data_IF_370428398104
#
_entry.id   IF_370428398104
#
_cell.length_a   1.000
_cell.length_b   1.000
_cell.length_c   1.000
_cell.angle_alpha   90.00
_cell.angle_beta   90.00
_cell.angle_gamma   90.00
#
_symmetry.space_group_name_H-M   'P 1'
#
loop_
_entity.id
_entity.type
_entity.pdbx_description
1 polymer ?
#
# COMPACT_ATOMS: atom_id res chain seq x y z
N UNK A 1 -41.93 22.90 21.52
CA UNK A 1 -41.76 22.01 19.78
C UNK A 1 -40.17 22.49 19.47
N UNK A 2 -39.03 23.36 19.85
CA UNK A 2 -37.84 23.31 20.18
C UNK A 2 -37.43 22.09 20.35
N UNK A 3 -37.45 21.64 21.45
CA UNK A 3 -37.24 20.28 22.17
C UNK A 3 -37.33 19.04 21.92
N UNK A 4 -38.24 18.85 20.65
CA UNK A 4 -38.62 17.81 19.72
C UNK A 4 -37.61 18.07 18.51
N UNK A 5 -37.26 19.16 17.90
CA UNK A 5 -36.22 19.31 17.04
C UNK A 5 -34.86 18.84 17.52
N UNK A 6 -34.47 19.45 18.61
CA UNK A 6 -33.11 19.17 18.92
C UNK A 6 -33.24 18.05 19.71
N UNK A 7 -34.06 17.21 20.13
CA UNK A 7 -34.16 15.59 20.19
C UNK A 7 -33.76 15.12 18.50
N UNK A 8 -34.46 15.46 17.51
CA UNK A 8 -34.70 14.85 16.60
C UNK A 8 -32.59 14.95 15.83
N UNK A 9 -32.47 16.11 15.95
CA UNK A 9 -30.72 16.42 15.60
C UNK A 9 -30.17 15.70 16.60
N UNK A 10 -30.36 15.41 17.70
CA UNK A 10 -29.44 14.49 18.63
C UNK A 10 -29.52 13.13 18.14
N UNK A 11 -30.58 12.35 17.68
CA UNK A 11 -30.92 11.03 17.07
C UNK A 11 -30.54 11.23 15.80
N UNK A 12 -30.52 11.98 14.76
CA UNK A 12 -29.43 11.43 13.43
C UNK A 12 -27.74 12.14 13.72
N UNK A 13 -27.16 13.03 14.57
CA UNK A 13 -26.15 13.01 14.73
C UNK A 13 -25.34 11.45 15.65
N UNK A 14 -26.02 11.11 16.05
CA UNK A 14 -26.07 9.30 16.48
C UNK A 14 -25.68 8.74 15.53
N UNK A 15 -26.64 8.84 14.72
CA UNK A 15 -26.54 7.63 13.30
C UNK A 15 -24.81 7.88 12.40
N UNK A 16 -25.07 5.85 12.24
CA UNK A 16 -23.99 5.77 11.44
C UNK A 16 -23.62 6.83 10.11
N UNK A 17 -22.34 6.85 9.54
CA UNK A 17 -22.36 7.37 8.27
C UNK A 17 -23.36 6.70 7.29
N UNK A 18 -23.42 5.07 7.26
CA UNK A 18 -24.27 4.20 6.23
C UNK A 18 -25.95 4.88 6.81
N UNK A 19 -26.23 5.06 7.85
CA UNK A 19 -27.35 5.14 8.18
C UNK A 19 -28.16 6.75 7.58
N UNK A 20 -26.91 7.22 7.90
CA UNK A 20 -27.05 8.89 7.02
C UNK A 20 -27.58 8.86 6.16
N UNK A 21 -26.50 8.51 5.25
CA UNK A 21 -26.66 8.29 3.64
C UNK A 21 -28.11 7.40 3.13
N UNK A 22 -28.63 6.67 4.29
CA UNK A 22 -30.02 5.96 3.40
C UNK A 22 -30.75 6.99 4.32
N UNK A 23 -30.64 7.45 5.48
CA UNK A 23 -31.76 8.63 5.63
C UNK A 23 -32.25 9.65 4.52
N UNK A 24 -31.02 10.52 4.10
CA UNK A 24 -30.72 11.55 3.08
C UNK A 24 -31.65 11.25 1.36
N UNK A 25 -31.27 9.40 1.14
CA UNK A 25 -31.80 8.90 0.16
C UNK A 25 -32.91 9.34 0.45
N UNK A 26 -34.17 8.84 1.61
CA UNK A 26 -35.32 8.34 2.08
C UNK A 26 -36.33 10.07 1.82
N UNK A 27 -35.27 10.92 2.35
CA UNK A 27 -35.72 12.34 2.67
C UNK A 27 -35.84 13.42 1.41
N UNK A 28 -34.73 12.59 0.13
CA UNK A 28 -34.84 13.29 -0.72
C UNK A 28 -36.04 12.47 -1.96
N UNK A 29 -35.94 11.01 -1.71
CA UNK A 29 -37.23 10.72 -2.89
C UNK A 29 -38.57 11.07 -1.84
N UNK A 30 -38.41 11.84 -0.95
CA UNK A 30 -39.99 11.98 -0.34
C UNK A 30 -40.12 13.65 -0.84
N UNK A 31 -38.94 14.45 -1.52
CA UNK A 31 -39.68 15.51 -1.65
C UNK A 31 -39.14 16.80 -0.16
N UNK A 32 -38.44 16.53 0.64
CA UNK A 32 -38.24 17.25 1.22
C UNK A 32 -37.24 17.88 1.81
N UNK A 33 -36.06 17.17 0.75
CA UNK A 33 -34.89 17.99 0.63
C UNK A 33 -34.40 18.09 -0.84
N UNK A 34 -33.96 19.80 -1.30
CA UNK A 34 -33.73 19.42 -2.52
C UNK A 34 -32.11 20.05 -2.72
N UNK A 35 -31.50 19.74 -4.47
CA UNK A 35 -30.32 18.99 -4.56
C UNK A 35 -29.00 20.25 -4.28
N UNK A 36 -29.90 21.27 -4.11
CA UNK A 36 -28.66 22.48 -4.00
C UNK A 36 -28.05 22.78 -2.47
N UNK A 37 -27.22 21.78 -2.26
CA UNK A 37 -26.10 22.09 -1.39
C UNK A 37 -25.22 20.98 -0.98
N UNK A 38 -24.82 20.37 -2.27
CA UNK A 38 -23.47 19.41 -1.76
C UNK A 38 -21.99 19.70 -1.71
N UNK A 39 -21.76 21.12 -0.89
CA UNK A 39 -20.91 21.76 -0.38
C UNK A 39 -20.52 22.30 0.61
N UNK A 40 -20.99 21.93 1.50
CA UNK A 40 -21.19 21.96 3.15
C UNK A 40 -21.01 20.84 4.01
N UNK A 41 -19.65 20.15 4.07
CA UNK A 41 -18.88 19.38 5.42
C UNK A 41 -17.39 20.35 5.18
N UNK A 42 -17.48 21.49 5.26
CA UNK A 42 -16.65 22.53 5.46
C UNK A 42 -17.32 23.33 6.92
N UNK A 43 -17.07 22.76 7.90
CA UNK A 43 -16.89 23.73 9.15
C UNK A 43 -17.74 24.79 9.62
N UNK A 44 -19.00 24.49 10.43
CA UNK A 44 -20.16 25.40 10.60
C UNK A 44 -19.50 26.97 11.20
N UNK A 45 -18.43 27.14 11.01
CA UNK A 45 -17.73 28.23 12.47
C UNK A 45 -17.03 28.97 11.42
N UNK A 46 -17.51 29.82 10.05
CA UNK A 46 -16.63 30.29 9.31
C UNK A 46 -17.19 31.74 8.34
N UNK A 47 -18.80 31.39 8.82
CA UNK A 47 -19.73 32.50 8.06
C UNK A 47 -19.22 34.33 9.12
N UNK A 48 -18.89 34.41 9.83
CA UNK A 48 -18.53 35.58 10.36
C UNK A 48 -16.56 35.77 10.59
N UNK A 49 -16.32 36.66 10.58
CA UNK A 49 -14.94 37.09 10.07
C UNK A 49 -14.15 37.45 9.13
N UNK A 50 -14.90 37.71 7.33
CA UNK A 50 -13.74 38.04 6.78
C UNK A 50 -13.37 39.49 6.50
N UNK A 51 -12.87 40.10 7.88
CA UNK A 51 -12.46 41.74 7.47
C UNK A 51 -11.03 41.61 8.07
N UNK A 52 -10.44 42.42 7.50
CA UNK A 52 -9.26 42.98 8.19
C UNK A 52 -7.87 42.45 7.44
N UNK A 53 -6.54 42.83 7.08
CA UNK A 53 -5.51 42.78 7.10
C UNK A 53 -5.02 42.26 6.19
N UNK A 54 -4.15 42.66 5.48
CA UNK A 54 -2.75 42.48 4.42
C UNK A 54 -1.83 42.52 4.63
N UNK A 55 -0.84 42.08 3.97
CA UNK A 55 0.70 41.99 3.49
C UNK A 55 1.76 41.51 5.13
N UNK A 56 2.38 40.53 5.01
CA UNK A 56 4.14 40.82 4.79
C UNK A 56 4.34 39.57 3.96
N UNK A 57 5.75 39.70 3.06
CA UNK A 57 6.44 40.13 1.76
C UNK A 57 7.74 40.11 1.58
N UNK A 58 8.32 39.12 0.87
CA UNK A 58 9.55 38.99 0.38
C UNK A 58 10.95 38.78 1.33
N UNK A 59 11.56 37.22 0.70
CA UNK A 59 12.92 38.02 0.60
C UNK A 59 14.31 36.52 0.63
N UNK A 60 15.19 36.05 -0.54
CA UNK A 60 16.67 36.11 -0.84
C UNK A 60 17.80 35.21 -0.24
N UNK A 61 18.11 34.43 -1.54
CA UNK A 61 19.68 34.19 -1.43
C UNK A 61 19.97 33.15 -0.30
N UNK A 62 20.63 32.00 -1.26
CA UNK A 62 21.50 31.74 -2.11
C UNK A 62 23.35 31.51 -2.27
N UNK A 63 23.92 30.12 -2.27
CA UNK A 63 25.44 30.00 -2.26
C UNK A 63 26.00 28.35 -2.34
N UNK A 64 25.99 28.31 -3.54
CA UNK A 64 27.67 28.29 -4.25
C UNK A 64 28.26 26.85 -4.30
N UNK A 65 28.73 26.19 -5.11
CA UNK A 65 29.55 24.53 -5.32
C UNK A 65 30.49 24.08 -4.82
N UNK A 66 30.90 22.62 -5.64
CA UNK A 66 31.89 21.94 -5.11
C UNK A 66 33.21 22.05 -6.09
N UNK A 67 33.96 21.20 -6.50
CA UNK A 67 34.62 19.31 -5.84
C UNK A 67 36.04 19.13 -5.94
N UNK A 68 36.39 18.05 -5.14
CA UNK A 68 37.80 17.18 -6.36
C UNK A 68 37.25 15.29 -5.77
N UNK A 69 38.13 14.76 -6.46
CA UNK A 69 38.71 13.85 -6.97
C UNK A 69 39.86 13.34 -7.54
N UNK A 70 40.74 12.37 -7.43
CA UNK A 70 40.40 10.66 -7.63
C UNK A 70 41.27 9.77 -6.95
N UNK A 71 41.17 8.04 -7.07
CA UNK A 71 42.10 7.57 -6.81
C UNK A 71 43.06 7.21 -7.84
N UNK A 72 43.94 6.09 -7.60
CA UNK A 72 44.30 4.21 -7.20
C UNK A 72 45.31 3.84 -6.73
N UNK A 73 46.27 2.64 -6.50
CA UNK A 73 46.04 1.21 -6.58
C UNK A 73 46.13 0.48 -5.94
N UNK A 74 46.54 -0.77 -5.79
CA UNK A 74 47.13 -2.18 -5.39
C UNK A 74 48.25 -2.85 -5.72
N UNK A 75 48.34 -4.09 -4.90
CA UNK A 75 48.18 -5.44 -5.03
C UNK A 75 48.55 -6.23 -4.12
N UNK A 76 48.75 -7.28 -4.36
CA UNK A 76 47.92 -8.87 -4.75
C UNK A 76 48.94 -10.02 -3.85
N UNK A 77 48.73 -11.17 -4.43
CA UNK A 77 48.75 -12.82 -4.74
C UNK A 77 47.85 -14.14 -3.63
N UNK A 78 48.64 -15.18 -4.18
CA UNK A 78 47.74 -16.72 -3.95
C UNK A 78 49.27 -17.39 -4.03
N UNK A 79 49.13 -18.63 -3.83
CA UNK A 79 48.29 -19.68 -4.14
C UNK A 79 48.16 -20.82 -2.81
N UNK A 80 48.61 -22.23 -3.29
CA UNK A 80 47.17 -23.09 -3.18
C UNK A 80 47.49 -24.51 -3.47
N UNK A 81 47.31 -25.32 -2.43
CA UNK A 81 47.45 -26.97 -2.62
C UNK A 81 46.54 -27.65 -2.17
N UNK A 82 45.68 -28.87 -1.67
CA UNK A 82 46.33 -29.62 -2.95
C UNK A 82 46.64 -31.22 -2.35
N UNK A 83 45.82 -32.20 -2.02
CA UNK A 83 46.61 -33.64 -1.83
C UNK A 83 45.46 -34.98 -2.37
N UNK A 84 45.92 -35.99 -2.25
CA UNK A 84 45.28 -37.24 -3.45
C UNK A 84 44.91 -38.22 -3.16
N UNK A 85 43.66 -38.77 -3.49
CA UNK A 85 43.17 -40.21 -4.11
C UNK A 85 43.02 -41.50 -2.68
N UNK A 86 42.03 -42.03 -2.77
CA UNK A 86 41.64 -42.98 -2.10
C UNK A 86 41.79 -44.77 -2.59
N UNK A 87 41.30 -45.50 -1.90
CA UNK A 87 40.12 -46.67 -2.25
C UNK A 87 39.38 -47.42 -0.46
N UNK A 88 38.67 -47.76 -0.72
CA UNK A 88 38.20 -48.83 -1.34
C UNK A 88 36.62 -49.56 -1.17
N UNK A 89 36.25 -50.80 -0.90
CA UNK A 89 34.59 -51.39 -0.51
C UNK A 89 34.60 -52.83 -1.05
N UNK A 90 33.50 -54.08 -0.77
CA UNK A 90 32.06 -53.66 0.44
C UNK A 90 32.01 -53.82 1.34
N UNK A 91 31.26 -55.25 1.59
CA UNK A 91 30.36 -56.09 0.95
C UNK A 91 29.17 -56.32 1.67
N UNK A 92 28.09 -57.11 0.99
CA UNK A 92 27.24 -57.82 1.02
C UNK A 92 26.21 -58.17 2.99
N UNK A 93 24.80 -58.01 2.83
CA UNK A 93 24.17 -59.07 3.69
C UNK A 93 22.52 -58.55 3.09
N UNK A 94 21.80 -59.48 3.20
CA UNK A 94 20.46 -59.54 2.77
C UNK A 94 19.31 -59.77 3.66
N UNK A 95 17.64 -58.70 3.28
CA UNK A 95 17.10 -58.46 3.65
C UNK A 95 15.86 -58.12 3.40
N UNK A 96 14.47 -58.80 3.08
CA UNK A 96 13.08 -58.12 2.73
C UNK A 96 12.20 -59.66 3.30
N UNK A 97 11.08 -59.17 3.32
CA UNK A 97 9.90 -57.76 3.43
C UNK A 97 9.88 -57.53 5.18
N UNK A 98 9.20 -56.58 4.96
CA UNK A 98 7.63 -56.12 5.97
C UNK A 98 6.64 -55.55 5.49
N UNK A 99 5.94 -55.51 5.40
CA UNK A 99 4.45 -54.85 4.39
C UNK A 99 3.55 -53.91 5.74
N UNK A 100 3.64 -53.15 5.50
CA UNK A 100 2.65 -51.95 6.65
C UNK A 100 1.88 -51.20 5.70
N UNK A 101 0.53 -51.67 5.60
CA UNK A 101 -0.75 -50.96 4.72
C UNK A 101 -1.07 -49.53 6.06
N UNK A 102 0.17 -48.74 6.16
CA UNK A 102 -0.04 -47.24 6.17
C UNK A 102 -0.70 -46.32 4.97
N UNK A 103 -2.28 -45.77 4.45
CA UNK A 103 -2.53 -45.46 4.09
C UNK A 103 -2.56 -43.94 4.37
N UNK A 104 -1.31 -43.75 4.17
CA UNK A 104 -1.18 -42.24 4.21
C UNK A 104 -2.09 -41.42 3.54
N UNK A 105 -2.55 -39.95 4.32
CA UNK A 105 -3.17 -39.20 3.73
C UNK A 105 -2.43 -38.58 2.28
N UNK A 106 -2.63 -38.73 1.19
CA UNK A 106 -1.61 -37.94 0.06
C UNK A 106 -2.04 -36.64 0.18
N UNK A 107 -1.94 -35.64 1.16
CA UNK A 107 -1.66 -34.56 0.78
C UNK A 107 -0.50 -34.08 -0.13
N UNK A 108 -0.83 -33.86 -1.46
CA UNK A 108 0.22 -33.47 -2.01
C UNK A 108 1.08 -32.12 -1.51
N UNK A 109 2.08 -32.55 -1.68
CA UNK A 109 3.33 -31.36 -1.30
C UNK A 109 3.86 -30.69 -2.69
N UNK A 110 2.40 -29.78 -3.01
CA UNK A 110 2.98 -29.05 -3.76
C UNK A 110 3.01 -28.04 -3.22
N UNK A 111 4.80 -27.71 -3.06
CA UNK A 111 5.74 -26.51 -3.49
C UNK A 111 4.84 -25.39 -4.32
N UNK A 112 3.86 -24.56 -3.67
CA UNK A 112 3.14 -24.00 -4.56
C UNK A 112 3.93 -23.04 -5.13
N UNK A 113 4.05 -23.41 -6.48
CA UNK A 113 5.24 -22.81 -7.59
C UNK A 113 4.30 -21.12 -8.11
N UNK A 114 5.44 -20.21 -8.01
CA UNK A 114 5.03 -18.88 -8.18
C UNK A 114 4.34 -18.58 -9.50
N UNK A 115 3.29 -17.88 -9.57
CA UNK A 115 2.66 -17.31 -10.66
C UNK A 115 3.55 -16.97 -11.72
N UNK A 116 3.39 -17.29 -13.03
CA UNK A 116 4.17 -16.75 -14.29
C UNK A 116 3.62 -15.56 -14.90
N UNK A 117 2.10 -15.31 -14.67
CA UNK A 117 1.48 -13.93 -13.94
C UNK A 117 2.17 -12.99 -12.88
N UNK A 118 1.99 -11.81 -13.50
CA UNK A 118 2.38 -10.86 -11.71
C UNK A 118 1.34 -10.84 -10.52
N UNK A 119 1.38 -11.20 -9.86
CA UNK A 119 0.88 -10.62 -8.55
C UNK A 119 0.40 -9.54 -8.58
N UNK A 120 -1.20 -9.06 -8.40
CA UNK A 120 -1.35 -7.33 -8.74
C UNK A 120 -1.86 -7.00 -7.54
N UNK A 121 -1.35 -5.87 -7.20
CA UNK A 121 -1.78 -4.91 -6.75
C UNK A 121 -2.80 -3.87 -7.07
N UNK A 122 -3.51 -3.31 -6.59
CA UNK A 122 -4.69 -1.77 -6.52
C UNK A 122 -4.69 -1.03 -5.50
N UNK A 123 -4.18 0.06 -4.96
CA UNK A 123 -3.70 0.40 -3.75
C UNK A 123 -5.07 1.91 -4.01
N UNK A 124 -5.11 2.55 -3.40
CA UNK A 124 -6.21 4.04 -3.12
C UNK A 124 -6.27 4.32 -1.88
N UNK A 125 -5.38 5.68 -1.30
CA UNK A 125 -5.28 6.25 -0.39
C UNK A 125 -6.16 7.51 -0.23
N UNK A 126 -6.68 8.03 0.84
CA UNK A 126 -7.35 9.35 1.01
C UNK A 126 -7.81 9.78 2.35
N UNK A 127 -8.32 11.15 2.41
CA UNK A 127 -8.50 11.84 3.81
C UNK A 127 -9.66 12.95 3.74
N UNK A 128 -10.14 12.48 4.97
CA UNK A 128 -11.40 13.27 5.33
C UNK A 128 -11.11 14.37 5.72
N UNK A 129 -10.62 15.62 5.08
CA UNK A 129 -9.86 16.85 5.07
C UNK A 129 -8.20 16.79 4.50
N UNK A 130 -7.89 17.41 4.25
CA UNK A 130 -6.44 17.71 4.41
C UNK A 130 -5.11 18.54 4.94
N UNK A 131 -4.68 18.17 6.07
CA UNK A 131 -4.87 17.34 6.89
C UNK A 131 -6.61 16.60 7.19
N UNK A 132 -6.73 15.41 7.99
CA UNK A 132 -8.34 15.42 8.22
C UNK A 132 -7.79 13.31 8.42
N UNK A 133 -9.28 12.78 8.71
CA UNK A 133 -8.76 11.59 9.24
C UNK A 133 -8.99 10.52 7.54
N UNK A 134 -7.28 10.22 8.09
CA UNK A 134 -6.91 8.88 6.87
C UNK A 134 -8.13 8.10 6.99
N UNK A 135 -7.67 7.38 5.58
CA UNK A 135 -8.34 6.05 5.56
C UNK A 135 -7.55 5.33 4.10
N UNK A 136 -7.91 4.26 3.69
CA UNK A 136 -7.44 3.98 2.63
C UNK A 136 -7.94 2.76 2.15
N UNK A 137 -7.38 1.45 0.80
CA UNK A 137 -8.07 0.30 0.64
C UNK A 137 -7.08 0.21 -0.56
N UNK A 138 -6.98 -1.21 -0.40
CA UNK A 138 -5.86 -2.15 -1.37
C UNK A 138 -6.41 -3.23 -1.72
N UNK A 139 -6.56 -3.55 -3.24
CA UNK A 139 -6.56 -5.21 -3.62
C UNK A 139 -5.46 -6.02 -4.05
N UNK A 140 -5.51 -7.26 -3.30
CA UNK A 140 -4.46 -8.28 -3.85
C UNK A 140 -5.10 -9.52 -4.70
N UNK A 141 -4.78 -9.21 -6.27
CA UNK A 141 -5.30 -10.37 -7.21
C UNK A 141 -4.15 -11.35 -7.07
N UNK A 142 -4.10 -12.46 -6.93
CA UNK A 142 -3.26 -13.54 -6.85
C UNK A 142 -3.90 -14.37 -7.94
N UNK A 143 -2.73 -14.95 -9.37
CA UNK A 143 -3.28 -15.53 -10.35
C UNK A 143 -3.85 -17.19 -9.64
N UNK A 144 -5.56 -17.48 -9.76
CA UNK A 144 -5.60 -18.69 -9.20
C UNK A 144 -6.47 -19.08 -8.13
N UNK A 145 -6.37 -17.44 -7.40
CA UNK A 145 -6.81 -16.97 -6.14
C UNK A 145 -8.00 -16.04 -6.03
N UNK A 146 -8.70 -15.91 -5.29
CA UNK A 146 -9.89 -15.09 -5.38
C UNK A 146 -9.47 -13.75 -4.86
N UNK A 147 -10.01 -12.12 -5.44
CA UNK A 147 -9.18 -11.17 -5.07
C UNK A 147 -9.45 -10.94 -3.62
N UNK A 148 -8.51 -10.39 -2.63
CA UNK A 148 -8.65 -10.05 -1.47
C UNK A 148 -8.66 -8.50 -1.68
N UNK A 149 -9.45 -8.37 -0.51
CA UNK A 149 -9.56 -6.30 -0.69
C UNK A 149 -9.45 -6.14 1.02
N UNK A 150 -8.28 -5.38 1.13
CA UNK A 150 -8.32 -4.81 2.31
C UNK A 150 -8.42 -3.62 2.60
N UNK A 151 -9.25 -2.68 4.03
CA UNK A 151 -9.72 -1.92 4.15
C UNK A 151 -8.70 -0.97 5.01
N UNK A 152 -8.44 -0.24 5.22
CA UNK A 152 -7.62 0.86 6.47
C UNK A 152 -7.76 2.25 7.24
N UNK A 153 -8.02 2.64 8.21
CA UNK A 153 -7.90 3.61 8.78
C UNK A 153 -6.86 4.14 9.07
N UNK A 154 -6.00 5.42 9.50
CA UNK A 154 -4.95 6.12 9.48
C UNK A 154 -4.91 7.06 10.75
N UNK A 155 -6.23 6.86 11.27
CA UNK A 155 -6.73 8.14 12.12
C UNK A 155 -6.50 9.52 11.46
N UNK A 156 -6.50 10.67 12.79
CA UNK A 156 -6.56 12.22 12.41
C UNK A 156 -5.45 12.76 11.88
N UNK A 157 -5.13 14.15 11.40
CA UNK A 157 -3.86 14.88 10.64
C UNK A 157 -3.22 14.29 9.63
N UNK A 158 -3.66 13.29 8.68
CA UNK A 158 -3.38 12.41 7.78
C UNK A 158 -3.82 13.18 6.39
N UNK A 159 -2.27 13.50 6.00
CA UNK A 159 -2.96 14.54 4.39
C UNK A 159 -2.98 13.25 3.53
N UNK A 160 -4.04 13.72 2.41
CA UNK A 160 -3.73 12.53 1.45
C UNK A 160 -3.05 12.33 0.48
N UNK A 161 -1.93 12.46 0.46
CA UNK A 161 -0.56 12.05 -0.09
C UNK A 161 0.00 11.03 0.48
N UNK A 162 -0.04 11.56 2.02
CA UNK A 162 0.07 10.81 3.19
C UNK A 162 -0.46 9.54 3.32
N UNK A 163 -1.64 9.39 3.05
CA UNK A 163 -2.87 8.28 3.25
C UNK A 163 -2.48 7.09 1.94
N UNK A 164 -2.45 8.29 0.84
CA UNK A 164 -1.82 7.25 -0.46
C UNK A 164 -0.46 6.36 -0.33
N UNK A 165 0.42 7.08 0.51
CA UNK A 165 1.66 6.27 0.69
C UNK A 165 1.79 5.38 1.67
N UNK A 166 1.05 5.67 2.20
CA UNK A 166 0.56 4.61 3.91
C UNK A 166 -0.13 3.33 3.33
N UNK A 167 -1.26 3.13 2.28
CA UNK A 167 -1.89 2.26 1.77
C UNK A 167 -0.77 1.41 0.96
N UNK A 168 -0.57 2.02 0.36
CA UNK A 168 0.60 1.66 -0.66
C UNK A 168 1.65 0.62 -0.25
N UNK A 169 2.25 1.19 1.17
CA UNK A 169 2.93 0.55 2.22
C UNK A 169 2.28 -0.82 2.70
N UNK A 170 1.07 -0.40 3.54
CA UNK A 170 0.56 -1.80 3.66
C UNK A 170 -0.14 -2.65 3.04
N UNK A 171 -0.36 -2.03 1.76
CA UNK A 171 -0.67 -3.32 0.36
C UNK A 171 0.89 -4.13 -0.05
N UNK A 172 2.42 -3.78 -0.09
CA UNK A 172 3.38 -4.28 0.23
C UNK A 172 3.72 -5.38 1.21
N UNK A 173 4.02 -4.44 2.25
CA UNK A 173 3.80 -5.45 3.39
C UNK A 173 3.01 -6.42 3.59
N UNK A 174 1.30 -6.31 3.55
CA UNK A 174 0.49 -7.11 3.40
C UNK A 174 0.82 -8.47 2.19
N UNK A 175 1.19 -7.91 0.83
CA UNK A 175 1.83 -9.01 0.12
C UNK A 175 3.25 -9.77 0.61
N UNK A 176 4.29 -9.23 1.46
CA UNK A 176 4.94 -10.07 2.01
C UNK A 176 4.21 -11.05 2.78
N UNK A 177 3.99 -11.03 3.58
CA UNK A 177 3.16 -11.53 4.41
C UNK A 177 2.37 -12.76 4.18
N UNK A 178 1.57 -12.77 2.95
CA UNK A 178 1.18 -13.47 2.06
C UNK A 178 1.54 -14.45 1.49
N UNK A 179 2.96 -14.27 0.55
CA UNK A 179 4.61 -14.80 0.56
C UNK A 179 4.77 -16.10 1.27
N UNK A 180 5.27 -14.98 2.34
CA UNK A 180 5.40 -16.01 3.71
C UNK A 180 5.12 -16.93 4.63
N UNK A 181 3.32 -17.00 4.50
CA UNK A 181 2.23 -17.50 4.45
C UNK A 181 2.12 -18.83 3.80
N UNK A 182 2.61 -18.35 2.49
CA UNK A 182 2.56 -19.46 1.17
C UNK A 182 4.17 -20.04 1.15
N UNK A 183 4.77 -19.76 2.05
CA UNK A 183 6.46 -19.91 1.96
C UNK A 183 6.74 -20.03 0.82
N UNK A 184 6.93 -18.84 0.22
CA UNK A 184 7.81 -18.02 -1.11
C UNK A 184 8.65 -17.17 -0.82
N UNK A 185 9.38 -17.07 -1.42
CA UNK A 185 10.67 -16.20 -1.78
C UNK A 185 10.12 -14.37 -2.21
N UNK A 186 10.59 -13.77 -1.90
CA UNK A 186 9.68 -12.33 -2.37
C UNK A 186 10.30 -12.02 -3.18
N UNK A 187 12.12 -12.98 -3.22
CA UNK A 187 12.98 -12.14 -4.54
C UNK A 187 12.72 -13.30 -5.81
N UNK A 188 11.80 -14.04 -5.82
CA UNK A 188 11.59 -14.70 -7.02
C UNK A 188 9.89 -13.93 -7.75
N UNK A 189 9.24 -13.11 -6.87
CA UNK A 189 7.95 -12.53 -7.11
C UNK A 189 7.80 -11.41 -7.98
N UNK A 190 7.08 -11.84 -8.85
CA UNK A 190 6.51 -10.34 -9.75
C UNK A 190 5.72 -9.68 -9.21
N UNK A 191 5.97 -8.58 -9.51
CA UNK A 191 4.11 -7.46 -8.20
C UNK A 191 4.21 -6.66 -9.54
N UNK A 192 3.06 -6.66 -10.18
CA UNK A 192 2.05 -5.45 -10.56
C UNK A 192 1.43 -4.51 -9.87
N UNK A 193 1.79 -3.44 -9.72
CA UNK A 193 1.25 -2.10 -9.00
C UNK A 193 0.44 -1.11 -9.47
N UNK A 194 -0.51 -0.53 -9.27
CA UNK A 194 -1.43 0.34 -9.88
C UNK A 194 -2.13 1.14 -8.49
N UNK A 195 -2.34 2.49 -8.98
CA UNK A 195 -2.91 3.04 -8.17
C UNK A 195 -3.48 4.48 -9.42
N UNK A 196 -4.56 5.25 -8.81
CA UNK A 196 -4.84 6.52 -9.47
C UNK A 196 -3.96 8.19 -8.88
N UNK A 197 -3.12 8.19 -8.12
CA UNK A 197 -1.98 9.16 -7.30
C UNK A 197 -1.19 9.20 -8.60
N UNK A 198 -1.00 10.34 -9.11
CA UNK A 198 0.17 10.50 -10.05
C UNK A 198 1.21 11.28 -9.40
N UNK A 199 1.39 12.04 -8.11
CA UNK A 199 2.13 11.93 -7.47
C UNK A 199 2.77 10.64 -6.83
N UNK A 200 2.22 9.89 -6.34
CA UNK A 200 3.28 8.58 -5.59
C UNK A 200 3.75 8.15 -6.70
N UNK A 201 2.81 7.16 -7.75
CA UNK A 201 3.37 6.93 -8.70
C UNK A 201 4.59 7.41 -9.49
N UNK A 202 4.66 8.78 -9.68
CA UNK A 202 5.91 9.34 -10.56
C UNK A 202 6.94 9.47 -9.60
N UNK A 203 6.57 9.79 -8.21
CA UNK A 203 7.69 9.73 -7.32
C UNK A 203 8.37 8.29 -7.13
N UNK A 204 7.99 7.35 -6.63
CA UNK A 204 8.33 5.58 -6.48
C UNK A 204 8.89 5.85 -7.71
N UNK A 205 8.63 5.66 -8.99
CA UNK A 205 9.44 5.48 -10.23
C UNK A 205 10.85 6.86 -10.47
N UNK A 206 10.86 7.66 -9.51
CA UNK A 206 12.07 8.99 -9.88
C UNK A 206 11.57 9.50 -10.40
N UNK A 207 10.59 9.89 -11.64
CA UNK A 207 10.49 10.26 -12.62
C UNK A 207 9.94 12.28 -11.79
N UNK A 208 9.49 11.92 -10.35
CA UNK A 208 9.81 13.32 -9.94
C UNK A 208 10.08 13.48 -8.21
N UNK A 209 10.73 14.55 -8.28
CA UNK A 209 11.26 14.83 -6.86
C UNK A 209 10.17 14.59 -5.53
N UNK A 210 10.88 14.21 -4.45
CA UNK A 210 9.95 14.16 -3.30
C UNK A 210 10.92 15.12 -2.39
N UNK A 211 10.10 16.38 -2.19
CA UNK A 211 10.73 17.51 -1.17
C UNK A 211 10.42 17.45 0.28
N UNK A 212 8.79 17.12 0.49
CA UNK A 212 8.44 16.71 1.64
C UNK A 212 8.97 15.86 2.63
N UNK A 213 9.74 16.19 3.93
CA UNK A 213 10.26 15.31 4.71
C UNK A 213 9.56 14.31 4.66
N UNK A 214 8.04 14.54 5.08
CA UNK A 214 7.25 13.21 5.60
C UNK A 214 6.76 12.15 4.77
N UNK A 215 6.93 12.48 3.19
CA UNK A 215 6.94 11.65 2.16
C UNK A 215 8.14 10.93 1.72
N UNK A 216 9.36 11.59 1.63
CA UNK A 216 10.79 10.78 1.90
C UNK A 216 10.28 9.79 2.30
N UNK A 217 10.55 9.78 4.14
CA UNK A 217 10.40 8.94 4.57
C UNK A 217 9.69 7.67 4.11
N UNK A 218 8.24 7.70 3.67
CA UNK A 218 7.21 6.95 2.99
C UNK A 218 7.80 6.49 1.54
N UNK A 219 8.65 7.41 0.73
CA UNK A 219 9.31 6.85 -0.48
C UNK A 219 9.88 5.94 -0.37
N UNK A 220 10.77 6.47 0.78
CA UNK A 220 12.33 5.08 1.62
C UNK A 220 11.80 3.76 1.70
N UNK A 221 10.50 4.18 2.32
CA UNK A 221 9.96 2.65 2.74
C UNK A 221 9.53 2.09 1.71
N UNK A 222 8.71 2.36 0.76
CA UNK A 222 8.12 1.86 -0.49
C UNK A 222 9.30 1.31 -0.91
N UNK A 223 10.50 2.54 -1.56
CA UNK A 223 12.08 1.69 -2.65
C UNK A 223 12.41 0.70 -1.38
N UNK A 224 12.59 0.60 -0.50
CA UNK A 224 12.62 -0.93 0.45
C UNK A 224 11.88 -1.77 0.26
N UNK A 225 10.75 -1.75 0.45
CA UNK A 225 9.89 -3.24 -0.29
C UNK A 225 9.90 -3.73 -0.86
N UNK A 226 9.83 -2.59 -2.16
CA UNK A 226 9.74 -2.67 -3.54
C UNK A 226 11.16 -3.56 -4.06
N UNK A 227 12.33 -3.07 -3.73
CA UNK A 227 13.61 -3.74 -3.67
C UNK A 227 13.83 -5.03 -3.04
N UNK A 228 13.06 -5.67 -2.33
CA UNK A 228 12.31 -7.33 -1.91
C UNK A 228 12.08 -8.10 -3.13
N UNK A 229 11.70 -7.98 -3.81
CA UNK A 229 11.19 -8.59 -4.52
C UNK A 229 11.70 -9.00 -6.19
N UNK A 230 11.56 -10.17 -6.81
CA UNK A 230 12.59 -10.05 -8.08
C UNK A 230 11.91 -9.28 -8.96
N UNK A 231 11.03 -9.03 -9.71
CA UNK A 231 10.57 -7.70 -10.45
C UNK A 231 9.35 -6.87 -10.08
N UNK A 232 9.21 -5.38 -9.34
CA UNK A 232 8.11 -5.11 -9.36
C UNK A 232 7.91 -4.05 -10.41
N UNK A 233 6.92 -3.43 -10.86
CA UNK A 233 6.89 -2.50 -11.83
C UNK A 233 5.22 -1.42 -11.24
N UNK A 234 5.44 -0.16 -10.85
CA UNK A 234 4.38 0.92 -10.74
C UNK A 234 3.63 1.52 -11.45
N UNK A 235 2.48 1.74 -11.72
CA UNK A 235 1.92 2.24 -12.75
C UNK A 235 0.57 2.91 -12.58
N UNK A 236 0.27 4.01 -12.78
CA UNK A 236 -1.15 4.78 -12.80
C UNK A 236 -2.14 4.68 -13.58
N UNK A 237 -3.20 4.36 -13.22
CA UNK A 237 -4.72 4.21 -14.04
C UNK A 237 -5.35 5.29 -13.53
N UNK A 238 -6.62 6.02 -14.62
CA UNK A 238 -7.73 6.52 -13.92
C UNK A 238 -8.15 6.16 -12.99
N UNK A 239 -8.76 7.57 -11.85
CA UNK A 239 -9.86 6.82 -10.75
C UNK A 239 -10.70 5.82 -10.84
N UNK A 240 -11.33 5.73 -11.89
CA UNK A 240 -12.51 5.27 -12.25
C UNK A 240 -12.02 3.64 -11.90
N UNK A 241 -10.89 3.11 -12.77
CA UNK A 241 -10.53 1.81 -11.89
C UNK A 241 -10.24 1.83 -10.55
N UNK A 242 -9.71 2.13 -9.84
CA UNK A 242 -9.34 2.24 -8.31
C UNK A 242 -11.18 1.82 -7.81
N UNK A 243 -12.10 2.67 -8.09
CA UNK A 243 -13.74 2.43 -7.91
C UNK A 243 -14.27 0.97 -8.14
N UNK A 244 -13.91 1.07 -9.35
CA UNK A 244 -14.28 0.01 -10.08
C UNK A 244 -14.00 -1.30 -8.90
N UNK A 245 -12.64 -1.36 -8.50
CA UNK A 245 -11.91 -2.86 -8.04
C UNK A 245 -12.33 -2.47 -6.68
N UNK A 246 -12.39 -1.34 -6.02
CA UNK A 246 -11.80 -1.50 -4.52
C UNK A 246 -13.42 -0.77 -3.81
N UNK A 247 -14.53 -0.39 -4.52
CA UNK A 247 -16.00 -0.43 -3.85
C UNK A 247 -16.34 1.14 -3.83
N UNK A 248 -15.32 1.75 -3.76
CA UNK A 248 -15.71 3.36 -2.88
C UNK A 248 -15.24 4.53 -3.61
#
# INVERSE_FOLDING_TARGET
MRSNIDRLVNQIGRLSTRQRRSLFRKLKAMGLIETEELLADRNPLKIALSVTSQSIARSNRQIVEKPVEPRPPAPANRPRESDDRPPEAPPTAVGSPIQRDAVEPAHPSLQEELPKDPIQIVFDGGSRGNPGVGYGSFALDWPGYNREIVQLEFGDNVTNNEAEYDTLIAALEGLLDRLKERQMEPGSAYVAIWGDSLLVCNQVVGKWDCKEPRLQVRLEKVKALLSGYGKSEINHHPRAKSVEILGH
#
